data_IF_422509675744
#
_entry.id   IF_422509675744
#
_cell.length_a   1.000
_cell.length_b   1.000
_cell.length_c   1.000
_cell.angle_alpha   90.00
_cell.angle_beta   90.00
_cell.angle_gamma   90.00
#
_symmetry.space_group_name_H-M   'P 1'
#
loop_
_entity.id
_entity.type
_entity.pdbx_description
1 polymer ?
#
# COMPACT_ATOMS: atom_id res chain seq x y z
N UNK A 1 6.35 35.18 -0.69
CA UNK A 1 7.41 34.60 -0.30
C UNK A 1 7.43 33.13 0.56
N UNK A 2 7.09 33.85 2.06
CA UNK A 2 7.02 32.50 2.92
C UNK A 2 5.79 32.02 2.83
N UNK A 3 4.47 32.47 2.50
CA UNK A 3 3.05 32.01 2.30
C UNK A 3 3.58 30.51 1.33
N UNK A 4 4.02 31.04 0.48
CA UNK A 4 4.35 30.26 -0.86
C UNK A 4 5.02 28.72 -0.32
N UNK A 5 6.13 29.44 0.27
CA UNK A 5 7.27 28.15 1.18
C UNK A 5 6.50 27.48 2.27
N UNK A 6 5.32 27.63 3.03
CA UNK A 6 4.88 27.19 3.80
C UNK A 6 4.01 26.60 3.11
N UNK A 7 3.30 26.35 2.13
CA UNK A 7 2.59 25.47 1.30
C UNK A 7 3.12 24.59 0.80
N UNK A 8 4.11 24.96 0.24
CA UNK A 8 4.94 23.87 -0.42
C UNK A 8 5.99 22.78 0.65
N UNK A 9 5.93 23.29 1.66
CA UNK A 9 6.25 22.37 2.86
C UNK A 9 5.26 21.45 3.56
N UNK A 10 3.97 22.05 3.48
CA UNK A 10 2.50 21.11 3.57
C UNK A 10 2.94 20.31 2.96
N UNK A 11 2.64 20.67 1.26
CA UNK A 11 2.38 19.65 0.77
C UNK A 11 3.69 18.29 0.57
N UNK A 12 4.54 18.42 0.89
CA UNK A 12 5.81 17.51 1.21
C UNK A 12 5.66 16.61 2.15
N UNK A 13 5.12 17.39 3.14
CA UNK A 13 4.92 16.25 4.58
C UNK A 13 3.78 15.51 4.54
N UNK A 14 2.72 15.91 3.12
CA UNK A 14 1.74 15.24 2.82
C UNK A 14 1.93 13.50 2.50
N UNK A 15 3.00 13.91 1.45
CA UNK A 15 3.16 12.55 0.52
C UNK A 15 3.99 11.60 0.99
N UNK A 16 4.51 11.79 2.24
CA UNK A 16 5.35 10.38 2.95
C UNK A 16 4.89 9.68 3.23
N UNK A 17 3.37 9.17 2.90
CA UNK A 17 2.81 8.46 4.42
C UNK A 17 2.88 7.60 3.69
N UNK A 18 2.55 7.00 2.45
CA UNK A 18 1.78 6.01 1.79
C UNK A 18 2.67 5.11 0.53
N UNK A 19 4.01 5.11 0.91
CA UNK A 19 4.98 4.33 0.09
C UNK A 19 5.60 3.23 0.67
N UNK A 20 5.13 2.43 1.51
CA UNK A 20 5.49 1.04 2.09
C UNK A 20 4.99 -0.04 0.79
N UNK A 21 5.19 0.05 -0.12
CA UNK A 21 4.34 -0.75 -0.88
C UNK A 21 5.46 -1.69 -1.38
N UNK A 22 6.10 -2.38 -0.27
CA UNK A 22 6.75 -3.89 -0.90
C UNK A 22 5.72 -4.70 -1.84
N UNK A 23 5.80 -4.81 -2.95
CA UNK A 23 4.62 -5.53 -4.10
C UNK A 23 5.05 -7.46 -4.18
N UNK A 24 4.55 -7.60 -2.60
CA UNK A 24 4.91 -8.61 -2.27
C UNK A 24 4.13 -9.75 -3.85
N UNK A 25 5.14 -10.15 -5.13
CA UNK A 25 4.17 -10.52 -6.09
C UNK A 25 3.74 -9.76 -6.76
N UNK A 26 3.07 -8.39 -6.86
CA UNK A 26 2.36 -7.77 -7.76
C UNK A 26 3.12 -6.81 -8.42
N UNK A 27 3.15 -6.81 -9.92
CA UNK A 27 1.88 -7.25 -10.57
C UNK A 27 1.85 -8.92 -11.20
N UNK A 28 3.46 -9.31 -11.44
CA UNK A 28 3.61 -10.80 -12.28
C UNK A 28 2.94 -12.26 -11.43
N UNK A 29 2.50 -11.52 -9.82
CA UNK A 29 2.33 -12.93 -8.86
C UNK A 29 1.46 -12.26 -8.10
N UNK A 30 0.16 -12.60 -8.30
CA UNK A 30 -0.92 -12.52 -7.43
C UNK A 30 -0.93 -13.85 -6.51
N UNK A 31 -0.77 -14.59 -6.45
CA UNK A 31 -0.78 -15.78 -5.39
C UNK A 31 0.44 -15.60 -4.25
N UNK A 32 1.83 -15.34 -4.84
CA UNK A 32 2.84 -14.89 -3.71
C UNK A 32 1.98 -13.68 -2.91
N UNK A 33 1.04 -12.87 -3.47
CA UNK A 33 0.55 -11.89 -2.54
C UNK A 33 -0.48 -12.20 -1.66
N UNK A 34 -1.17 -13.15 -1.95
CA UNK A 34 -2.24 -13.60 -1.12
C UNK A 34 -1.81 -14.76 -0.07
N UNK A 35 -0.52 -15.11 -0.51
CA UNK A 35 0.07 -16.31 0.65
C UNK A 35 0.75 -15.39 1.63
N UNK A 36 1.36 -14.18 1.34
CA UNK A 36 1.69 -13.29 2.26
C UNK A 36 0.90 -12.65 3.30
N UNK A 37 -0.19 -12.12 2.53
CA UNK A 37 -1.81 -12.09 3.30
C UNK A 37 -2.07 -13.32 4.03
N UNK A 38 -2.33 -14.28 3.57
CA UNK A 38 -2.57 -15.76 4.49
C UNK A 38 -1.43 -15.93 5.94
N UNK A 39 -0.14 -15.41 5.54
CA UNK A 39 0.89 -15.73 6.29
C UNK A 39 0.84 -14.55 7.42
N UNK A 40 0.07 -13.50 7.20
CA UNK A 40 -0.13 -12.55 8.28
C UNK A 40 -1.58 -12.10 8.81
N UNK A 41 -2.13 -13.48 9.29
CA UNK A 41 -3.60 -13.72 9.46
C UNK A 41 -4.90 -12.73 8.89
N UNK A 42 -4.27 -12.66 7.80
CA UNK A 42 -5.39 -11.98 6.70
C UNK A 42 -6.18 -13.13 5.78
N UNK A 43 -7.77 -13.30 5.72
CA UNK A 43 -8.32 -14.07 4.53
C UNK A 43 -7.45 -14.36 3.13
N UNK A 44 -7.39 -13.06 2.84
CA UNK A 44 -7.03 -13.05 1.00
C UNK A 44 -5.77 -11.50 0.99
N UNK A 45 -5.36 -12.17 -0.14
CA UNK A 45 -4.55 -10.83 -0.93
C UNK A 45 -4.56 -10.68 -2.51
N UNK A 46 -4.64 -9.62 -2.55
CA UNK A 46 -4.80 -9.23 -4.08
C UNK A 46 -3.88 -8.10 -4.58
N UNK A 47 -3.33 -7.69 -5.88
CA UNK A 47 -2.76 -7.04 -7.08
C UNK A 47 -3.99 -5.74 -7.11
N UNK A 48 -3.73 -4.69 -6.14
CA UNK A 48 -4.52 -3.43 -6.33
C UNK A 48 -4.64 -2.66 -7.92
N UNK A 49 -5.58 -2.83 -8.34
CA UNK A 49 -5.05 -2.18 -9.65
C UNK A 49 -5.87 -0.38 -9.77
N UNK A 50 -6.06 0.28 -8.97
CA UNK A 50 -5.54 1.60 -8.33
C UNK A 50 -3.84 2.10 -8.12
N UNK A 51 -3.26 1.11 -8.02
CA UNK A 51 -1.68 1.34 -8.35
C UNK A 51 -1.22 0.38 -9.43
N UNK A 52 -1.94 0.44 -10.37
CA UNK A 52 -1.59 -0.49 -11.77
C UNK A 52 -0.74 -1.84 -11.53
N UNK A 53 -1.73 -2.21 -10.47
CA UNK A 53 -1.20 -3.67 -9.88
C UNK A 53 0.09 -3.80 -8.97
N UNK A 54 0.84 -2.28 -8.81
CA UNK A 54 1.52 -2.81 -8.17
C UNK A 54 2.22 -2.81 -6.81
N UNK A 55 0.86 -2.60 -6.07
CA UNK A 55 0.30 -2.59 -4.96
C UNK A 55 -0.34 -4.45 -4.27
N UNK A 56 0.19 -4.87 -3.26
CA UNK A 56 -0.61 -6.28 -2.96
C UNK A 56 -1.47 -5.28 -1.45
N UNK A 57 -2.58 -5.66 -1.70
CA UNK A 57 -3.58 -5.71 -0.94
C UNK A 57 -3.92 -6.78 -0.01
N UNK A 58 -4.25 -6.75 1.33
CA UNK A 58 -4.71 -7.67 1.94
C UNK A 58 -6.39 -7.66 2.23
N UNK A 59 -7.08 -8.45 2.59
CA UNK A 59 -8.34 -8.35 3.04
C UNK A 59 -9.04 -9.23 4.14
N UNK A 60 -10.00 -9.12 4.75
CA UNK A 60 -10.51 -9.67 6.02
C UNK A 60 -9.21 -9.91 6.91
N UNK A 61 -8.40 -9.20 6.99
CA UNK A 61 -7.43 -9.41 8.33
C UNK A 61 -8.41 -9.47 10.18
N UNK A 62 -7.84 -10.96 10.88
CA UNK A 62 -8.40 -11.15 12.05
C UNK A 62 -7.22 -10.57 12.92
N UNK A 63 -7.83 -9.26 13.08
CA UNK A 63 -6.55 -8.68 14.75
C UNK A 63 -6.46 -7.19 14.00
N UNK A 64 -7.02 -6.47 12.76
CA UNK A 64 -7.31 -5.02 12.76
C UNK A 64 -8.70 -4.45 13.28
N UNK A 65 -9.02 -3.86 14.48
CA UNK A 65 -9.73 -3.07 14.71
C UNK A 65 -9.73 -2.04 14.11
#
# INVERSE_FOLDING_TARGET
MKVFVLLTLAVLLMVSADMAFAGFGCPGNQLKCNNHCKSISCRAGYCDAATLWLRCTCTDCNGKE
#
